data_IF_555641954123
#
_entry.id   IF_555641954123
#
_cell.length_a   1.000
_cell.length_b   1.000
_cell.length_c   1.000
_cell.angle_alpha   90.00
_cell.angle_beta   90.00
_cell.angle_gamma   90.00
#
_symmetry.space_group_name_H-M   'P 1'
#
loop_
_entity.id
_entity.type
_entity.pdbx_description
1 polymer ?
#
# COMPACT_ATOMS: atom_id res chain seq x y z
N UNK A 1 -54.87 5.28 -8.46
CA UNK A 1 -53.60 5.70 -7.30
C UNK A 1 -52.29 5.03 -8.46
N UNK A 2 -51.53 6.27 -8.66
CA UNK A 2 -50.11 6.20 -9.49
C UNK A 2 -49.37 6.45 -8.66
N UNK A 3 -48.21 5.51 -8.22
CA UNK A 3 -47.41 5.92 -7.59
C UNK A 3 -46.15 6.84 -8.20
N UNK A 4 -45.73 7.52 -7.26
CA UNK A 4 -45.05 8.70 -7.22
C UNK A 4 -43.16 7.96 -7.72
N UNK A 5 -42.71 8.36 -8.28
CA UNK A 5 -41.23 7.80 -8.72
C UNK A 5 -40.57 8.53 -7.88
N UNK A 6 -39.81 8.03 -6.99
CA UNK A 6 -38.66 8.42 -5.87
C UNK A 6 -37.37 8.58 -6.60
N UNK A 7 -37.11 10.06 -7.07
CA UNK A 7 -35.77 10.91 -8.11
C UNK A 7 -34.73 10.81 -7.29
N UNK A 8 -33.80 10.30 -8.23
CA UNK A 8 -32.08 9.85 -7.61
C UNK A 8 -31.62 10.82 -6.93
N UNK A 9 -31.14 10.32 -5.77
CA UNK A 9 -30.08 11.52 -4.60
C UNK A 9 -28.96 11.98 -5.47
N UNK A 10 -29.29 13.29 -5.50
CA UNK A 10 -27.86 14.45 -5.98
C UNK A 10 -26.52 14.26 -5.09
N UNK A 11 -26.26 13.34 -4.47
CA UNK A 11 -24.82 12.87 -3.93
C UNK A 11 -23.50 13.02 -4.62
N UNK A 12 -23.74 11.95 -5.59
CA UNK A 12 -22.50 11.81 -6.26
C UNK A 12 -22.00 13.03 -7.08
N UNK A 13 -22.54 14.22 -7.44
CA UNK A 13 -22.03 15.41 -7.84
C UNK A 13 -21.06 16.30 -6.85
N UNK A 14 -21.51 16.39 -5.96
CA UNK A 14 -20.93 17.23 -5.08
C UNK A 14 -18.95 16.40 -5.11
N UNK A 15 -18.99 15.48 -4.59
CA UNK A 15 -17.42 14.66 -4.71
C UNK A 15 -17.07 15.33 -6.00
N UNK A 16 -16.82 15.24 -7.04
CA UNK A 16 -16.00 15.44 -8.24
C UNK A 16 -15.70 16.77 -7.99
N UNK A 17 -16.39 18.17 -7.37
CA UNK A 17 -16.02 19.69 -7.32
C UNK A 17 -14.86 20.00 -6.62
N UNK A 18 -14.81 18.71 -5.37
CA UNK A 18 -13.65 19.27 -4.61
C UNK A 18 -11.95 19.01 -4.98
N UNK A 19 -12.27 17.96 -6.28
CA UNK A 19 -10.66 17.20 -6.78
C UNK A 19 -10.20 18.01 -7.89
N UNK A 20 -10.89 19.32 -7.91
CA UNK A 20 -10.27 20.30 -8.87
C UNK A 20 -9.66 21.75 -8.00
N UNK A 21 -9.55 21.47 -7.26
CA UNK A 21 -9.07 22.49 -5.76
C UNK A 21 -7.79 22.12 -5.24
N UNK A 22 -7.57 20.95 -4.93
CA UNK A 22 -6.45 20.71 -4.35
C UNK A 22 -4.65 20.96 -5.02
N UNK A 23 -4.37 21.46 -3.52
CA UNK A 23 -2.70 22.12 -3.47
C UNK A 23 -1.93 20.56 -4.79
N UNK A 24 -1.23 21.35 -5.32
CA UNK A 24 -0.27 20.11 -6.02
C UNK A 24 0.52 19.38 -5.21
N UNK A 25 1.06 19.77 -3.80
CA UNK A 25 1.61 19.31 -2.89
C UNK A 25 0.93 17.89 -2.44
N UNK A 26 -0.62 18.42 -2.07
CA UNK A 26 -1.50 17.09 -1.86
C UNK A 26 -1.71 15.66 -2.82
N UNK A 27 -1.73 16.43 -4.43
CA UNK A 27 -1.76 15.58 -5.56
C UNK A 27 -0.51 14.58 -5.30
N UNK A 28 0.89 14.88 -4.94
CA UNK A 28 2.00 14.54 -5.52
C UNK A 28 1.90 13.41 -3.97
N UNK A 29 1.43 13.45 -3.37
CA UNK A 29 1.71 12.73 -1.89
C UNK A 29 0.83 11.44 -1.97
N UNK A 30 -0.13 12.09 -2.63
CA UNK A 30 -1.12 10.78 -2.97
C UNK A 30 -1.19 9.93 -3.85
N UNK A 31 -0.46 10.78 -4.69
CA UNK A 31 0.28 9.52 -6.03
C UNK A 31 0.77 8.47 -5.26
N UNK A 32 1.82 9.37 -4.52
CA UNK A 32 2.75 8.32 -3.72
C UNK A 32 1.78 7.36 -3.29
N UNK A 33 1.44 7.76 -2.40
CA UNK A 33 0.56 6.60 -1.18
C UNK A 33 -0.43 5.57 -2.22
N UNK A 34 -0.91 6.28 -3.68
CA UNK A 34 -1.65 5.29 -4.30
C UNK A 34 0.05 4.66 -5.12
N UNK A 35 0.71 4.53 -5.69
CA UNK A 35 1.97 3.78 -5.98
C UNK A 35 2.40 2.78 -5.00
N UNK A 36 2.26 3.53 -3.66
CA UNK A 36 2.53 2.65 -2.75
C UNK A 36 1.68 1.35 -2.78
N UNK A 37 0.35 1.79 -2.52
CA UNK A 37 -0.67 0.50 -2.98
C UNK A 37 -0.59 -0.45 -3.74
N UNK A 38 0.03 -0.51 -4.84
CA UNK A 38 0.00 -0.89 -6.25
C UNK A 38 1.32 -1.94 -5.88
N UNK A 39 2.59 -1.32 -5.38
CA UNK A 39 3.97 -2.00 -4.90
C UNK A 39 3.57 -3.16 -3.67
N UNK A 40 2.39 -2.57 -2.98
CA UNK A 40 2.38 -3.96 -1.83
C UNK A 40 1.67 -5.12 -2.24
N UNK A 41 0.77 -4.34 -2.98
CA UNK A 41 -0.12 -5.37 -3.79
C UNK A 41 0.96 -6.14 -4.77
N UNK A 42 1.55 -5.88 -5.45
CA UNK A 42 2.81 -6.74 -6.14
C UNK A 42 3.24 -7.85 -5.45
N UNK A 43 3.88 -7.41 -4.31
CA UNK A 43 4.61 -7.91 -2.97
C UNK A 43 3.84 -8.95 -2.72
N UNK A 44 2.55 -8.77 -2.58
CA UNK A 44 1.51 -10.02 -1.98
C UNK A 44 1.62 -11.13 -2.88
N UNK A 45 1.11 -10.53 -4.47
CA UNK A 45 1.21 -11.38 -5.26
C UNK A 45 2.41 -12.29 -5.24
N UNK A 46 3.86 -11.41 -5.59
CA UNK A 46 5.06 -12.56 -5.68
C UNK A 46 5.41 -13.44 -4.79
N UNK A 47 4.86 -12.92 -2.97
CA UNK A 47 4.86 -13.91 -2.05
C UNK A 47 4.36 -15.18 -2.23
N UNK A 48 3.04 -14.78 -2.10
CA UNK A 48 2.34 -16.11 -2.80
C UNK A 48 2.49 -16.93 -4.07
N UNK A 49 3.03 -16.39 -5.32
CA UNK A 49 4.10 -17.31 -6.08
C UNK A 49 5.25 -18.03 -5.77
N UNK A 50 5.71 -17.03 -5.02
CA UNK A 50 7.05 -18.25 -4.34
C UNK A 50 6.40 -19.25 -3.12
N UNK A 51 5.35 -19.04 -2.51
CA UNK A 51 5.43 -19.80 -2.13
C UNK A 51 4.50 -21.00 -2.36
N UNK A 52 4.05 -20.54 -3.43
CA UNK A 52 3.19 -21.76 -4.38
C UNK A 52 4.26 -22.80 -5.29
N UNK A 53 4.87 -21.83 -5.59
CA UNK A 53 5.41 -22.39 -6.81
C UNK A 53 7.15 -22.60 -6.11
N UNK A 54 7.83 -22.05 -5.53
CA UNK A 54 9.35 -22.11 -4.71
C UNK A 54 9.77 -21.22 -5.80
N UNK A 55 9.38 -20.16 -6.59
CA UNK A 55 9.74 -19.16 -7.76
C UNK A 55 11.10 -17.93 -7.19
N UNK A 56 12.07 -18.43 -7.22
CA UNK A 56 13.05 -17.36 -6.37
C UNK A 56 12.86 -16.09 -7.49
N UNK A 57 12.60 -15.84 -8.85
CA UNK A 57 12.65 -14.90 -9.18
C UNK A 57 11.66 -13.43 -8.66
N UNK A 58 10.45 -14.65 -8.27
CA UNK A 58 9.08 -14.09 -7.48
C UNK A 58 9.59 -13.32 -6.25
N UNK A 59 10.89 -14.06 -4.99
CA UNK A 59 11.02 -14.08 -3.97
C UNK A 59 12.15 -12.19 -4.17
N UNK A 60 12.91 -12.69 -5.12
CA UNK A 60 13.68 -11.20 -6.06
C UNK A 60 12.43 -9.88 -5.29
N UNK A 61 11.79 -10.29 -5.91
CA UNK A 61 10.12 -9.33 -6.54
C UNK A 61 10.14 -8.89 -5.34
N UNK A 62 9.46 -9.75 -4.13
CA UNK A 62 9.22 -9.20 -3.26
C UNK A 62 9.86 -8.30 -2.63
N UNK A 63 11.44 -8.73 -2.27
CA UNK A 63 12.77 -7.80 -2.37
C UNK A 63 12.86 -6.25 -2.87
N UNK A 64 12.53 -6.69 -3.87
CA UNK A 64 12.38 -4.82 -4.58
C UNK A 64 11.42 -4.50 -4.37
N UNK A 65 9.86 -4.89 -4.23
CA UNK A 65 8.61 -4.20 -3.71
C UNK A 65 9.22 -3.34 -2.35
N UNK A 66 9.34 -4.45 -1.55
CA UNK A 66 10.11 -4.38 0.02
C UNK A 66 10.57 -2.44 0.09
N UNK A 67 12.36 -2.74 -0.65
CA UNK A 67 12.56 -1.46 -0.68
C UNK A 67 12.50 -0.54 -1.17
N UNK A 68 11.32 -0.52 -2.31
CA UNK A 68 10.10 1.06 -2.84
C UNK A 68 9.47 1.54 -2.60
N UNK A 69 8.32 0.50 -1.27
CA UNK A 69 8.16 0.83 -0.28
C UNK A 69 8.68 1.53 0.58
N UNK A 70 9.83 1.65 0.93
CA UNK A 70 10.73 2.05 2.18
C UNK A 70 10.98 3.51 1.63
N UNK A 71 11.45 3.72 -0.08
CA UNK A 71 11.64 4.91 -0.21
C UNK A 71 10.79 5.87 -0.49
N UNK A 72 9.39 5.07 -0.60
CA UNK A 72 8.32 5.82 -1.13
C UNK A 72 7.55 6.88 0.25
N UNK A 73 7.73 5.68 1.78
CA UNK A 73 7.40 6.25 2.93
C UNK A 73 8.69 7.58 3.88
N UNK A 74 9.63 7.10 3.62
CA UNK A 74 10.67 8.26 3.59
C UNK A 74 10.63 9.40 2.33
N UNK A 75 9.93 9.34 0.82
CA UNK A 75 9.46 10.58 0.45
C UNK A 75 8.46 11.19 1.10
N UNK A 76 7.73 10.14 1.72
CA UNK A 76 6.26 10.73 1.96
C UNK A 76 6.44 11.91 3.40
N UNK A 77 7.26 11.28 4.43
CA UNK A 77 7.90 11.83 5.69
C UNK A 77 8.73 13.10 5.46
N UNK A 78 9.42 13.15 3.67
CA UNK A 78 10.75 14.49 3.93
C UNK A 78 9.53 15.64 2.97
N UNK A 79 8.47 15.26 2.69
CA UNK A 79 7.88 15.86 1.92
C UNK A 79 6.80 16.57 2.92
N UNK A 80 6.16 15.80 3.58
CA UNK A 80 4.83 16.12 4.18
C UNK A 80 5.12 17.49 5.48
N UNK A 81 6.64 18.03 5.85
CA UNK A 81 6.15 18.80 6.71
C UNK A 81 6.49 20.31 7.04
N UNK A 82 6.51 20.42 5.38
CA UNK A 82 6.45 21.40 4.52
C UNK A 82 5.08 21.61 3.98
N UNK A 83 4.47 20.54 2.94
CA UNK A 83 2.76 20.36 2.45
C UNK A 83 1.72 20.65 3.11
N UNK A 84 1.66 20.22 4.48
CA UNK A 84 0.73 20.40 5.57
C UNK A 84 0.64 21.66 6.07
N UNK A 85 1.66 22.38 6.34
CA UNK A 85 1.36 23.76 6.70
C UNK A 85 0.80 24.77 5.87
N UNK A 86 0.87 24.18 4.90
CA UNK A 86 0.40 25.09 3.45
C UNK A 86 -0.66 25.05 2.74
N UNK A 87 -1.88 24.21 3.34
CA UNK A 87 -2.74 23.49 2.94
C UNK A 87 -4.31 23.81 4.31
N UNK A 88 -5.27 23.29 3.12
CA UNK A 88 -6.50 23.62 4.49
C UNK A 88 -7.09 22.06 5.60
N UNK A 89 -7.64 22.61 6.26
CA UNK A 89 -8.16 21.46 7.72
C UNK A 89 -8.18 20.47 6.64
N UNK A 90 -9.40 19.93 5.43
CA UNK A 90 -9.46 18.55 4.88
C UNK A 90 -8.14 18.15 3.96
N UNK A 91 -7.72 18.88 3.78
CA UNK A 91 -6.42 18.65 2.93
C UNK A 91 -4.97 18.08 3.42
N UNK A 92 -4.95 18.53 5.00
CA UNK A 92 -4.02 18.10 6.36
C UNK A 92 -4.63 17.04 6.44
N UNK A 93 -5.80 16.20 6.49
CA UNK A 93 -6.40 15.18 6.78
C UNK A 93 -6.53 14.06 5.89
N UNK A 94 -6.20 14.44 4.33
CA UNK A 94 -6.00 13.95 3.64
C UNK A 94 -4.14 13.41 3.52
N UNK A 95 -3.30 14.45 3.51
CA UNK A 95 -1.86 14.57 3.98
C UNK A 95 -1.53 13.42 4.87
N UNK A 96 -2.27 13.32 6.14
CA UNK A 96 -2.03 12.77 6.95
C UNK A 96 -2.15 10.95 7.41
N UNK A 97 -3.66 10.85 6.57
CA UNK A 97 -3.79 9.47 5.83
C UNK A 97 -3.26 9.16 4.74
N UNK A 98 -2.50 9.81 3.64
CA UNK A 98 -1.46 9.14 3.08
C UNK A 98 -0.29 8.97 3.99
N UNK A 99 0.25 9.81 4.99
CA UNK A 99 1.42 9.14 5.78
C UNK A 99 1.00 7.88 6.51
N UNK A 100 -0.08 7.90 6.91
CA UNK A 100 -0.53 6.66 7.44
C UNK A 100 -0.69 5.16 6.85
N UNK A 101 -1.30 5.52 5.37
CA UNK A 101 -1.25 4.28 4.54
C UNK A 101 0.38 3.89 3.92
N UNK A 102 1.36 4.72 3.87
CA UNK A 102 2.73 4.59 3.76
C UNK A 102 3.24 3.88 4.77
N UNK A 103 3.05 4.33 6.09
CA UNK A 103 3.86 3.40 6.99
C UNK A 103 3.28 1.61 7.32
N UNK A 104 2.11 1.80 6.97
CA UNK A 104 1.51 0.70 7.26
C UNK A 104 1.72 -0.39 6.02
N UNK A 105 1.90 0.37 4.95
CA UNK A 105 2.26 -0.12 3.57
C UNK A 105 3.75 -0.55 3.61
N UNK A 106 4.43 -0.16 3.91
CA UNK A 106 5.96 -0.07 4.33
C UNK A 106 6.20 -1.51 4.95
N UNK A 107 5.38 -1.51 6.12
CA UNK A 107 5.22 -2.34 7.35
C UNK A 107 4.37 -3.66 6.45
N UNK A 108 3.53 -3.83 6.00
CA UNK A 108 3.51 -5.16 4.87
C UNK A 108 4.40 -5.38 4.06
N UNK A 109 5.01 -4.73 3.52
CA UNK A 109 6.22 -5.36 2.68
C UNK A 109 7.23 -5.61 3.54
N UNK A 110 7.72 -5.35 4.80
CA UNK A 110 8.57 -5.53 5.26
C UNK A 110 8.18 -7.19 6.01
N UNK A 111 7.28 -7.37 6.35
CA UNK A 111 6.71 -8.59 7.01
C UNK A 111 6.70 -9.29 5.69
N UNK A 112 6.28 -9.02 4.54
CA UNK A 112 5.95 -10.06 3.50
C UNK A 112 7.65 -10.50 3.19
N UNK A 113 8.42 -9.87 3.22
CA UNK A 113 9.77 -10.12 2.62
C UNK A 113 10.44 -10.91 4.08
N UNK A 114 9.90 -10.41 5.22
CA UNK A 114 10.13 -11.60 6.46
C UNK A 114 9.77 -12.97 6.16
N UNK A 115 8.40 -13.19 5.85
CA UNK A 115 8.05 -14.36 5.68
C UNK A 115 8.51 -15.01 4.38
N UNK A 116 8.82 -14.50 2.90
CA UNK A 116 9.75 -15.10 2.71
C UNK A 116 11.39 -15.79 2.53
N UNK A 117 11.91 -14.78 3.38
CA UNK A 117 13.10 -15.10 4.19
C UNK A 117 13.06 -16.35 4.66
N UNK A 118 12.28 -16.09 5.79
CA UNK A 118 11.86 -17.86 6.38
C UNK A 118 11.85 -19.05 6.15
N UNK A 119 10.79 -18.75 5.01
CA UNK A 119 10.36 -19.82 3.74
C UNK A 119 11.85 -20.64 3.30
N UNK A 120 12.64 -19.40 2.66
CA UNK A 120 13.69 -19.49 1.78
C UNK A 120 14.57 -20.26 2.70
N UNK A 121 14.64 -20.29 3.54
CA UNK A 121 15.92 -20.32 4.79
C UNK A 121 15.60 -21.90 5.68
N UNK A 122 14.15 -22.27 5.08
CA UNK A 122 13.44 -23.85 5.80
C UNK A 122 14.63 -25.16 5.08
N UNK A 123 15.13 -25.72 6.01
CA UNK A 123 16.05 -26.93 5.14
C UNK A 123 14.36 -27.79 4.79
N UNK A 124 15.07 -28.14 3.94
CA UNK A 124 14.11 -29.24 2.00
C UNK A 124 13.93 -30.44 3.00
N UNK A 125 14.64 -30.65 3.89
CA UNK A 125 14.60 -32.23 4.72
C UNK A 125 14.35 -32.06 6.17
N UNK A 126 12.89 -32.28 6.58
CA UNK A 126 12.48 -32.17 7.89
C UNK A 126 13.54 -33.26 8.74
N UNK A 127 13.90 -33.16 10.66
CA UNK A 127 15.04 -33.40 11.06
C UNK A 127 14.20 -34.91 10.94
N UNK A 128 15.68 -35.98 11.39
CA UNK A 128 15.06 -37.16 11.66
C UNK A 128 14.24 -37.47 12.79
N UNK A 129 14.45 -36.85 13.66
CA UNK A 129 13.50 -37.25 14.91
C UNK A 129 12.50 -36.96 14.30
N UNK A 130 12.10 -35.59 13.01
CA UNK A 130 10.09 -35.83 13.02
C UNK A 130 9.77 -36.64 11.79
N UNK A 131 10.73 -37.37 11.06
CA UNK A 131 10.74 -38.56 10.25
C UNK A 131 9.95 -39.52 10.97
N UNK A 132 9.52 -40.04 12.09
CA UNK A 132 9.59 -41.11 12.29
C UNK A 132 8.08 -41.15 13.80
N UNK A 133 7.64 -40.40 13.76
CA UNK A 133 5.79 -40.35 14.06
C UNK A 133 4.95 -40.70 12.93
#
# INVERSE_FOLDING_TARGET
MTPKLLKPRTKFRARRKSAAQRSPATNSLTDLALRACLVASDAAYNIKDFLANGSRMALLAVRDCEKELDRIESQIDEQLPKAIAEVSEPEARELLACLRFSTDLERIGDLLWGVGQRVHSLPTKLPAADSQQ
#
